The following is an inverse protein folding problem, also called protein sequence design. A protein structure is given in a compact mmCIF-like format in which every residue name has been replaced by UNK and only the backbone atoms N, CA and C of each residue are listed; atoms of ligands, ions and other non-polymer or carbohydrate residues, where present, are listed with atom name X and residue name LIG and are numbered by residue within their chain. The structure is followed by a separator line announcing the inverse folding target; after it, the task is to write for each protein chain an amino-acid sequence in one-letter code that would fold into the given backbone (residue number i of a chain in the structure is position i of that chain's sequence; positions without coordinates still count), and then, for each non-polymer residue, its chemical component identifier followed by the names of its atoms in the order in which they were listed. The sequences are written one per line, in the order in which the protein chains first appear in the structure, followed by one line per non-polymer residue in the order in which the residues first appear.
data_IF_135938748360
#
_entry.id   IF_135938748360
#
_cell.length_a   1.000
_cell.length_b   1.000
_cell.length_c   1.000
_cell.angle_alpha   90.00
_cell.angle_beta   90.00
_cell.angle_gamma   90.00
#
_symmetry.space_group_name_H-M   'P 1'
#
loop_
_entity.id
_entity.type
_entity.pdbx_description
1 polymer ?
#
# COMPACT_ATOMS: atom_id res chain seq x y z
N UNK A 1 9.13 10.42 21.42
CA UNK A 1 8.80 9.33 21.20
C UNK A 1 9.46 8.63 20.47
N UNK A 2 10.53 7.13 20.83
CA UNK A 2 10.52 6.56 20.02
C UNK A 2 9.63 5.73 19.18
N UNK A 3 10.20 5.38 17.64
CA UNK A 3 9.13 4.50 16.94
C UNK A 3 9.17 3.18 16.86
N UNK A 4 8.69 1.89 16.65
CA UNK A 4 8.83 0.78 16.02
C UNK A 4 8.32 0.41 14.73
N UNK A 5 8.49 0.24 13.88
CA UNK A 5 8.38 -0.50 12.59
C UNK A 5 8.94 -1.79 12.09
N UNK A 6 7.99 -3.11 12.02
CA UNK A 6 8.06 -4.67 11.48
C UNK A 6 7.59 -4.28 10.06
N UNK A 7 8.73 -5.01 8.70
CA UNK A 7 7.55 -5.19 7.75
C UNK A 7 7.01 -6.37 7.42
N UNK A 8 5.87 -6.30 7.84
CA UNK A 8 5.09 -7.63 7.31
C UNK A 8 5.16 -8.05 5.46
N UNK A 9 4.86 -6.97 4.99
CA UNK A 9 4.38 -7.42 3.75
C UNK A 9 6.08 -8.29 2.89
N UNK A 10 5.31 -9.03 1.74
CA UNK A 10 6.30 -9.49 1.06
C UNK A 10 7.45 -8.52 -0.04
N UNK A 11 7.12 -7.63 0.17
CA UNK A 11 8.07 -6.17 -0.47
C UNK A 11 8.97 -5.35 0.13
N UNK A 12 9.80 -4.92 -0.30
CA UNK A 12 10.80 -3.96 0.50
C UNK A 12 10.45 -2.77 0.69
N UNK A 13 10.56 -2.14 2.40
CA UNK A 13 10.32 -0.40 2.41
C UNK A 13 11.47 0.10 2.09
N UNK A 14 11.76 1.37 1.28
CA UNK A 14 12.62 2.12 1.70
C UNK A 14 12.59 2.74 2.92
N UNK A 15 13.68 3.68 3.61
CA UNK A 15 13.35 5.00 4.65
C UNK A 15 14.67 5.43 4.66
N UNK A 16 13.89 6.68 4.97
CA UNK A 16 14.83 7.97 5.04
C UNK A 16 15.01 8.56 6.64
N UNK A 17 15.77 8.82 7.38
CA UNK A 17 16.28 9.19 8.56
C UNK A 17 16.84 10.33 8.45
N UNK A 18 17.35 11.37 9.70
CA UNK A 18 17.26 12.36 9.61
C UNK A 18 17.80 12.34 11.51
N UNK A 19 18.58 12.61 12.02
CA UNK A 19 19.27 12.59 13.45
C UNK A 19 18.11 14.15 14.04
N UNK A 20 17.66 13.93 15.38
CA UNK A 20 16.77 14.91 15.97
C UNK A 20 17.69 16.19 16.01
N UNK A 21 19.27 16.07 16.02
CA UNK A 21 19.64 17.75 16.00
C UNK A 21 19.57 18.34 15.10
N UNK A 22 19.00 17.81 13.36
CA UNK A 22 18.77 18.31 12.72
C UNK A 22 16.84 18.92 12.03
N UNK A 23 16.15 18.54 13.37
CA UNK A 23 14.75 18.57 13.13
C UNK A 23 14.65 19.98 13.01
N UNK A 24 15.10 21.42 13.62
CA UNK A 24 15.22 23.06 13.46
C UNK A 24 14.99 23.07 11.87
N UNK A 25 16.26 22.78 11.67
CA UNK A 25 16.90 22.67 10.17
C UNK A 25 15.75 22.52 8.74
N UNK A 26 15.05 21.09 8.80
CA UNK A 26 13.65 20.94 8.25
C UNK A 26 12.84 21.28 8.54
N UNK A 27 12.47 21.84 9.76
CA UNK A 27 11.42 23.19 9.91
C UNK A 27 11.31 24.32 9.31
N UNK A 28 12.28 24.77 9.10
CA UNK A 28 13.17 25.69 8.64
C UNK A 28 12.08 26.15 7.13
N UNK A 29 13.14 24.75 6.70
CA UNK A 29 12.66 24.28 4.84
C UNK A 29 10.91 24.50 4.77
N UNK A 30 10.31 23.56 5.82
CA UNK A 30 9.36 23.25 5.83
C UNK A 30 8.64 24.51 5.54
N UNK A 31 8.27 25.51 6.23
CA UNK A 31 8.19 26.98 6.77
C UNK A 31 8.26 27.89 5.38
N UNK A 32 9.36 27.58 4.97
CA UNK A 32 9.77 28.59 3.53
C UNK A 32 8.77 28.35 2.55
N UNK A 33 8.19 26.67 2.40
CA UNK A 33 6.89 26.36 1.68
C UNK A 33 5.65 26.88 2.18
N UNK A 34 5.62 27.37 3.19
CA UNK A 34 4.11 27.35 3.24
C UNK A 34 3.56 26.22 4.33
N UNK A 35 4.37 25.00 4.25
CA UNK A 35 4.04 24.19 4.96
C UNK A 35 4.16 23.90 6.49
N UNK A 36 2.92 23.62 7.06
CA UNK A 36 3.37 23.31 8.76
C UNK A 36 4.26 21.90 9.08
N UNK A 37 4.77 21.88 10.17
CA UNK A 37 6.24 21.14 9.95
C UNK A 37 5.51 19.51 10.73
N UNK A 38 4.49 19.96 11.28
CA UNK A 38 3.74 18.88 12.44
C UNK A 38 2.37 18.59 11.78
N UNK A 39 1.85 19.29 10.86
CA UNK A 39 0.21 18.85 10.27
C UNK A 39 0.20 18.74 8.78
N UNK A 40 1.26 19.12 8.31
CA UNK A 40 1.22 19.14 6.96
C UNK A 40 1.95 17.71 6.33
N UNK A 41 1.34 17.05 5.15
CA UNK A 41 1.76 16.23 4.15
C UNK A 41 3.07 16.97 3.35
N UNK A 42 4.43 16.18 3.45
CA UNK A 42 5.06 16.26 2.53
C UNK A 42 6.41 15.26 2.92
N UNK A 43 7.33 15.67 1.76
CA UNK A 43 8.09 14.69 1.25
C UNK A 43 9.44 15.36 0.79
N UNK A 44 11.00 15.15 1.57
CA UNK A 44 11.75 15.83 1.56
C UNK A 44 12.55 15.34 0.28
N UNK A 45 13.16 16.31 -0.34
CA UNK A 45 14.13 16.10 -1.48
C UNK A 45 15.66 15.92 -0.90
N UNK A 46 16.06 14.67 -1.07
CA UNK A 46 17.17 13.80 -0.58
C UNK A 46 18.30 14.87 -0.67
N UNK A 47 18.61 15.37 -1.82
CA UNK A 47 19.57 16.57 -2.39
C UNK A 47 19.68 17.78 -2.25
N UNK A 48 18.81 18.46 -1.70
CA UNK A 48 18.47 19.53 -1.09
C UNK A 48 19.12 19.65 0.41
N UNK A 49 18.43 18.37 1.28
CA UNK A 49 19.29 18.33 2.42
C UNK A 49 20.76 17.91 2.60
N UNK A 50 21.32 17.59 1.69
CA UNK A 50 22.29 16.95 0.94
C UNK A 50 23.39 18.90 1.39
N UNK A 51 22.36 19.71 -0.04
CA UNK A 51 23.14 21.06 -0.26
C UNK A 51 22.73 21.65 1.09
N UNK A 52 21.85 21.75 2.31
CA UNK A 52 22.05 22.22 3.58
C UNK A 52 22.99 21.52 4.42
N UNK A 53 23.51 20.62 4.00
CA UNK A 53 24.70 19.50 4.73
C UNK A 53 23.79 19.33 6.22
N UNK A 54 22.68 18.54 5.74
CA UNK A 54 21.86 17.45 6.81
C UNK A 54 21.94 16.09 6.48
N UNK A 55 22.99 15.40 7.10
CA UNK A 55 22.71 14.06 6.81
C UNK A 55 21.59 13.29 6.72
N UNK A 56 21.83 12.70 5.97
CA UNK A 56 20.11 11.80 5.73
C UNK A 56 20.56 10.47 5.59
N UNK A 57 19.99 9.15 6.21
CA UNK A 57 19.99 7.55 6.20
C UNK A 57 19.37 7.54 5.39
N UNK A 58 19.96 7.17 4.44
CA UNK A 58 19.07 5.73 3.58
C UNK A 58 19.12 4.33 3.67
N UNK A 59 18.31 3.69 3.69
CA UNK A 59 18.08 2.11 3.79
C UNK A 59 16.81 0.94 3.46
N UNK A 60 17.34 -0.09 3.16
CA UNK A 60 16.16 -0.83 3.13
C UNK A 60 15.52 -1.66 4.10
N UNK A 61 14.60 -1.88 4.54
CA UNK A 61 13.90 -2.58 5.34
C UNK A 61 13.22 -4.18 4.58
N UNK A 62 13.47 -5.46 4.56
CA UNK A 62 13.18 -6.07 3.92
C UNK A 62 12.12 -7.16 4.82
N UNK A 63 11.39 -7.63 4.11
CA UNK A 63 10.12 -8.54 4.79
C UNK A 63 11.01 -9.28 6.24
N UNK A 64 10.34 -9.12 7.10
CA UNK A 64 10.42 -9.43 8.58
C UNK A 64 11.79 -8.58 9.19
N UNK A 65 11.98 -7.16 8.75
CA UNK A 65 13.18 -6.94 9.29
C UNK A 65 12.66 -5.57 10.49
N UNK A 66 12.80 -5.66 11.87
CA UNK A 66 12.62 -4.71 12.63
C UNK A 66 13.53 -3.37 12.49
N UNK A 67 12.84 -1.89 12.52
CA UNK A 67 13.04 -0.71 12.30
C UNK A 67 13.39 0.01 13.95
N UNK A 68 13.98 0.62 14.36
CA UNK A 68 14.10 1.16 15.60
C UNK A 68 14.41 2.69 15.25
N UNK A 69 13.43 3.52 15.14
CA UNK A 69 13.60 5.00 15.39
C UNK A 69 13.89 5.38 16.67
N UNK A 70 14.85 6.07 17.25
CA UNK A 70 15.42 6.75 17.97
C UNK A 70 14.37 7.92 18.35
N UNK A 71 14.03 8.49 19.80
CA UNK A 71 13.51 9.74 20.00
C UNK A 71 14.02 10.91 19.45
N UNK A 72 13.10 11.49 18.77
CA UNK A 72 13.50 13.18 18.22
C UNK A 72 13.81 12.94 16.63
N UNK A 73 14.16 11.53 16.00
CA UNK A 73 14.49 11.07 14.54
C UNK A 73 13.31 11.63 13.43
N UNK A 74 13.86 12.30 13.02
CA UNK A 74 12.99 13.18 11.93
C UNK A 74 12.81 11.53 10.97
N UNK A 75 11.92 11.29 10.47
CA UNK A 75 11.97 9.84 9.53
C UNK A 75 10.52 9.85 7.85
N UNK A 76 10.77 9.69 7.15
CA UNK A 76 9.65 9.06 5.90
C UNK A 76 10.18 8.11 5.10
N UNK A 77 9.50 7.24 4.34
CA UNK A 77 9.67 5.76 3.74
C UNK A 77 8.65 5.83 2.86
N UNK A 78 8.73 4.51 1.75
CA UNK A 78 7.79 4.43 1.11
C UNK A 78 8.09 2.68 0.69
N UNK A 79 6.78 2.37 0.09
CA UNK A 79 7.19 0.57 -0.01
C UNK A 79 7.89 0.97 -1.45
N UNK A 80 8.61 0.06 -1.63
CA UNK A 80 9.29 -0.09 -2.82
C UNK A 80 8.42 -2.34 -3.57
N UNK A 81 8.34 -2.75 -2.88
CA UNK A 81 7.68 -3.77 -3.37
C UNK A 81 5.82 -3.70 -3.92
N UNK A 82 5.31 -5.01 -4.36
CA UNK A 82 3.83 -4.92 -4.21
C UNK A 82 3.20 -4.56 -2.97
N UNK A 83 2.67 -3.55 -2.71
CA UNK A 83 1.65 -3.36 -1.60
C UNK A 83 0.63 -4.16 -1.76
N UNK A 84 -0.14 -4.14 -0.11
CA UNK A 84 -1.07 -5.35 0.11
C UNK A 84 -2.41 -4.86 -1.45
N UNK A 85 -2.46 -3.40 -1.54
CA UNK A 85 -3.41 -3.20 -2.49
C UNK A 85 -3.23 -3.55 -3.75
N UNK A 86 -1.99 -3.41 -4.57
CA UNK A 86 -1.76 -4.13 -5.64
C UNK A 86 -1.79 -5.80 -5.65
N UNK A 87 -1.35 -6.58 -4.79
CA UNK A 87 -1.56 -7.73 -4.47
C UNK A 87 -2.89 -8.14 -4.80
N UNK A 88 -3.63 -7.49 -3.55
CA UNK A 88 -5.66 -8.23 -3.35
C UNK A 88 -6.02 -7.58 -5.15
N UNK A 89 -5.71 -6.56 -5.75
CA UNK A 89 -6.54 -6.39 -6.92
C UNK A 89 -5.80 -7.27 -7.62
N UNK A 90 -4.36 -7.47 -8.17
CA UNK A 90 -3.85 -8.77 -9.23
C UNK A 90 -4.57 -10.11 -9.11
N UNK A 91 -4.39 -10.17 -7.44
CA UNK A 91 -4.99 -11.39 -7.29
C UNK A 91 -6.66 -12.30 -7.92
N UNK A 92 -7.15 -10.63 -7.22
CA UNK A 92 -8.76 -10.71 -7.94
C UNK A 92 -9.15 -10.36 -9.41
N UNK A 93 -8.12 -10.10 -10.01
CA UNK A 93 -7.95 -10.38 -11.56
C UNK A 93 -7.82 -11.97 -12.14
N UNK A 94 -6.58 -12.44 -11.55
CA UNK A 94 -6.26 -13.54 -12.06
C UNK A 94 -7.46 -14.38 -12.02
N UNK A 95 -7.81 -14.54 -10.41
CA UNK A 95 -9.06 -15.53 -10.30
C UNK A 95 -10.01 -15.19 -11.47
N UNK A 96 -10.50 -13.85 -11.29
CA UNK A 96 -11.62 -13.78 -12.70
C UNK A 96 -11.30 -14.19 -13.84
N UNK A 97 -10.16 -14.17 -14.26
CA UNK A 97 -9.64 -14.46 -16.19
C UNK A 97 -9.60 -16.14 -15.95
N UNK A 98 -9.27 -16.62 -14.49
CA UNK A 98 -9.33 -18.04 -14.35
C UNK A 98 -10.94 -18.89 -14.47
N UNK A 99 -11.62 -17.79 -13.68
CA UNK A 99 -13.24 -18.31 -13.52
C UNK A 99 -13.81 -17.96 -15.01
N UNK A 100 -13.56 -17.14 -16.09
CA UNK A 100 -14.01 -17.03 -17.58
C UNK A 100 -13.48 -17.93 -18.11
N UNK A 101 -12.16 -18.63 -18.36
CA UNK A 101 -11.78 -19.77 -18.68
C UNK A 101 -12.30 -21.00 -18.48
N UNK A 102 -12.93 -20.68 -17.51
CA UNK A 102 -13.62 -22.36 -16.72
C UNK A 102 -15.56 -21.97 -17.32
N UNK A 103 -15.82 -21.11 -17.41
CA UNK A 103 -17.07 -20.60 -18.31
C UNK A 103 -18.10 -20.68 -16.78
N UNK A 104 -17.19 -20.11 -15.64
CA UNK A 104 -18.21 -19.92 -14.51
C UNK A 104 -18.30 -18.74 -14.57
N UNK A 105 -19.83 -18.09 -14.16
CA UNK A 105 -20.47 -17.41 -14.37
C UNK A 105 -20.07 -16.65 -12.66
N UNK A 106 -19.62 -15.08 -13.05
CA UNK A 106 -19.32 -14.43 -11.84
C UNK A 106 -20.77 -13.19 -11.30
N UNK A 107 -21.60 -13.76 -10.00
CA UNK A 107 -22.30 -12.67 -10.28
C UNK A 107 -22.01 -11.27 -8.85
N UNK A 108 -22.80 -10.26 -10.21
CA UNK A 108 -22.63 -9.42 -9.17
C UNK A 108 -23.10 -8.84 -7.39
N UNK A 109 -22.38 -8.70 -6.61
CA UNK A 109 -22.95 -8.80 -5.22
C UNK A 109 -22.95 -7.48 -4.95
N UNK A 110 -21.87 -6.50 -4.72
CA UNK A 110 -21.55 -5.58 -3.89
C UNK A 110 -21.57 -5.36 -2.64
N UNK A 111 -20.61 -4.38 -2.12
CA UNK A 111 -20.31 -4.40 -0.90
C UNK A 111 -21.73 -3.65 -0.33
N UNK A 112 -22.21 -3.09 1.15
CA UNK A 112 -22.73 -2.30 1.63
C UNK A 112 -21.84 -1.63 2.51
N UNK A 113 -22.18 -0.61 3.12
CA UNK A 113 -21.22 0.16 4.17
C UNK A 113 -21.34 -0.32 5.30
N UNK A 114 -22.20 -1.09 5.83
CA UNK A 114 -22.29 -1.73 6.92
C UNK A 114 -22.16 -3.41 6.75
N UNK A 115 -21.38 -4.01 5.60
CA UNK A 115 -21.24 -5.12 5.29
C UNK A 115 -20.04 -5.08 5.75
N UNK A 116 -19.78 -6.26 6.87
CA UNK A 116 -18.34 -6.86 8.00
C UNK A 116 -17.54 -7.69 5.90
N UNK A 117 -16.34 -7.58 6.92
CA UNK A 117 -15.76 -8.40 5.94
C UNK A 117 -15.93 -9.85 6.52
N UNK A 118 -15.91 -10.44 4.81
CA UNK A 118 -16.47 -12.42 5.17
C UNK A 118 -14.93 -12.70 5.21
N UNK A 119 -14.58 -13.65 6.01
CA UNK A 119 -13.51 -15.21 6.18
C UNK A 119 -13.77 -16.47 5.78
N UNK A 120 -12.94 -16.98 5.23
CA UNK A 120 -12.82 -18.36 4.77
C UNK A 120 -13.58 -19.30 5.97
N UNK A 121 -14.70 -19.94 5.59
CA UNK A 121 -15.24 -20.91 6.53
C UNK A 121 -14.17 -22.11 7.31
N UNK A 122 -13.28 -22.31 6.02
CA UNK A 122 -12.56 -23.39 6.08
C UNK A 122 -11.21 -23.26 6.68
N UNK A 123 -10.41 -21.97 6.66
CA UNK A 123 -8.94 -21.61 7.07
C UNK A 123 -9.22 -20.27 7.47
N UNK A 124 -10.05 -19.54 7.49
CA UNK A 124 -10.36 -18.41 8.68
C UNK A 124 -9.74 -17.22 7.97
N UNK A 125 -8.95 -17.32 6.82
CA UNK A 125 -8.61 -16.08 6.11
C UNK A 125 -9.42 -14.95 5.83
N UNK A 126 -9.35 -13.67 5.68
CA UNK A 126 -9.89 -12.39 4.87
C UNK A 126 -10.48 -13.01 3.22
N UNK A 127 -11.72 -13.04 3.16
CA UNK A 127 -11.74 -12.69 1.32
C UNK A 127 -12.11 -11.86 1.11
N UNK A 128 -11.64 -11.34 0.27
CA UNK A 128 -11.81 -10.01 -0.21
C UNK A 128 -11.82 -9.98 -1.89
N UNK A 129 -13.14 -9.25 -2.29
CA UNK A 129 -14.04 -8.89 -3.49
C UNK A 129 -14.33 -10.32 -4.35
N UNK A 130 -13.24 -11.69 -4.58
CA UNK A 130 -14.18 -12.11 -5.13
C UNK A 130 -14.57 -14.17 -4.02
N UNK A 131 -16.18 -13.71 -3.81
CA UNK A 131 -16.55 -14.76 -2.70
C UNK A 131 -17.02 -16.63 -2.89
N UNK A 132 -16.49 -17.55 -2.82
CA UNK A 132 -17.15 -18.90 -2.96
C UNK A 132 -18.12 -19.00 -2.17
N UNK A 133 -19.29 -18.77 -2.26
CA UNK A 133 -20.98 -18.89 -1.37
C UNK A 133 -21.04 -20.27 -1.78
N UNK A 134 -21.87 -20.70 -0.62
CA UNK A 134 -22.61 -22.15 -0.86
C UNK A 134 -23.72 -21.77 -0.07
N UNK A 135 -24.91 -22.24 -0.31
CA UNK A 135 -26.07 -22.44 1.09
C UNK A 135 -26.29 -23.61 1.48
N UNK A 136 -25.55 -23.72 2.84
CA UNK A 136 -26.04 -24.71 3.88
C UNK A 136 -27.02 -24.03 4.38
N UNK A 137 -28.11 -25.41 5.33
CA UNK A 137 -29.11 -24.19 6.18
C UNK A 137 -29.19 -23.28 6.18
N UNK A 138 -29.36 -22.40 5.22
CA UNK A 138 -30.32 -21.16 5.15
C UNK A 138 -29.22 -20.45 5.70
N UNK A 139 -27.80 -20.39 5.97
CA UNK A 139 -26.60 -19.75 5.85
C UNK A 139 -25.87 -19.68 4.57
N UNK A 140 -25.77 -18.59 4.46
CA UNK A 140 -24.67 -18.17 3.48
C UNK A 140 -23.29 -18.39 4.12
N UNK A 141 -22.54 -19.64 3.39
CA UNK A 141 -20.88 -19.70 3.71
C UNK A 141 -19.83 -19.24 2.69
N UNK A 142 -18.40 -18.70 2.83
CA UNK A 142 -17.93 -17.97 2.06
C UNK A 142 -16.48 -18.88 2.72
N UNK A 143 -16.17 -19.03 1.11
CA UNK A 143 -14.52 -19.92 1.16
C UNK A 143 -13.57 -19.05 0.17
N UNK A 144 -12.34 -19.00 0.19
CA UNK A 144 -11.48 -18.43 -0.51
C UNK A 144 -11.21 -19.66 -1.77
N UNK A 145 -10.37 -18.81 -2.38
CA UNK A 145 -10.37 -19.65 -3.83
C UNK A 145 -9.97 -20.67 -3.90
N UNK A 146 -8.20 -20.89 -2.74
CA UNK A 146 -7.82 -21.71 -2.58
C UNK A 146 -8.86 -23.43 -1.77
N UNK A 147 -9.69 -22.96 -0.61
CA UNK A 147 -10.27 -23.80 -0.07
C UNK A 147 -11.42 -24.14 -0.95
N UNK A 148 -12.29 -23.40 -1.87
CA UNK A 148 -13.15 -23.76 -3.04
C UNK A 148 -12.50 -24.63 -3.63
N UNK A 149 -11.33 -24.65 -4.61
CA UNK A 149 -10.68 -25.65 -5.16
C UNK A 149 -10.24 -26.45 -4.81
N UNK A 150 -10.18 -26.80 -3.13
CA UNK A 150 -9.79 -27.93 -2.76
C UNK A 150 -10.77 -29.33 -2.54
N UNK A 151 -12.29 -28.39 -2.32
CA UNK A 151 -13.38 -28.80 -1.89
C UNK A 151 -13.53 -29.14 -3.29
N UNK A 152 -13.81 -28.66 -4.34
CA UNK A 152 -14.80 -28.63 -5.46
C UNK A 152 -13.00 -28.23 -6.81
N UNK A 153 -12.69 -28.87 -7.85
CA UNK A 153 -11.51 -28.50 -7.95
C UNK A 153 -12.97 -27.78 -9.43
N UNK A 154 -14.03 -28.35 -10.04
CA UNK A 154 -14.81 -27.63 -10.92
C UNK A 154 -15.32 -26.09 -11.09
N UNK A 155 -15.15 -26.13 -9.57
CA UNK A 155 -15.80 -25.01 -8.71
C UNK A 155 -17.38 -24.96 -8.91
N UNK A 156 -18.10 -25.94 -9.74
CA UNK A 156 -19.22 -25.76 -9.88
C UNK A 156 -20.35 -25.92 -8.88
N UNK A 157 -19.95 -26.32 -7.82
CA UNK A 157 -20.65 -26.52 -6.61
C UNK A 157 -21.08 -24.98 -5.92
N UNK A 158 -20.28 -23.65 -6.45
CA UNK A 158 -20.53 -22.30 -5.51
C UNK A 158 -21.20 -21.85 -6.58
N UNK A 159 -21.73 -20.81 -5.71
CA UNK A 159 -22.14 -19.36 -6.40
C UNK A 159 -20.88 -18.45 -6.15
N UNK A 160 -20.30 -18.40 -7.19
CA UNK A 160 -19.75 -16.76 -7.13
C UNK A 160 -19.95 -15.52 -7.15
N UNK A 161 -19.34 -14.50 -6.59
CA UNK A 161 -19.87 -13.42 -6.30
C UNK A 161 -18.98 -12.21 -6.42
N UNK A 162 -19.24 -11.31 -7.06
CA UNK A 162 -18.11 -10.07 -6.98
C UNK A 162 -18.24 -8.68 -5.88
N UNK A 163 -17.71 -8.48 -5.36
CA UNK A 163 -18.07 -7.08 -4.48
C UNK A 163 -17.67 -5.68 -4.94
N UNK A 164 -16.51 -5.77 -5.43
CA UNK A 164 -16.05 -4.48 -6.07
C UNK A 164 -15.78 -4.99 -7.76
N UNK A 165 -16.03 -4.19 -8.34
CA UNK A 165 -15.35 -4.03 -9.76
C UNK A 165 -14.17 -3.38 -10.13
N UNK A 166 -12.99 -4.15 -11.11
CA UNK A 166 -12.19 -4.24 -10.95
C UNK A 166 -11.29 -2.63 -11.34
N UNK A 167 -12.57 -2.29 -12.81
CA UNK A 167 -11.87 -0.95 -13.10
C UNK A 167 -12.25 0.38 -11.58
N UNK A 168 -12.94 0.14 -10.25
CA UNK A 168 -13.25 0.67 -9.56
C UNK A 168 -11.45 0.80 -8.69
N UNK A 169 -11.33 -0.93 -8.58
CA UNK A 169 -9.98 -1.23 -7.28
C UNK A 169 -8.99 -0.23 -8.13
N UNK A 170 -9.09 -0.37 -9.73
CA UNK A 170 -8.03 0.02 -9.97
C UNK A 170 -7.78 1.79 -10.07
N UNK A 171 -9.40 2.65 -10.32
CA UNK A 171 -8.96 4.09 -9.85
C UNK A 171 -8.39 3.93 -8.33
N UNK A 172 -9.23 3.28 -7.79
CA UNK A 172 -8.44 3.48 -5.83
C UNK A 172 -6.86 3.45 -5.75
N UNK A 173 -6.69 2.48 -6.91
CA UNK A 173 -4.91 2.17 -6.54
C UNK A 173 -4.39 3.32 -7.22
N UNK A 174 -4.60 3.52 -8.62
CA UNK A 174 -3.80 4.95 -9.32
C UNK A 174 -4.10 6.33 -8.79
N UNK A 175 -4.95 6.61 -7.57
CA UNK A 175 -5.20 7.19 -7.17
C UNK A 175 -4.09 7.59 -5.37
N UNK A 176 -4.33 6.10 -5.20
CA UNK A 176 -3.13 5.85 -3.91
C UNK A 176 -1.67 6.68 -4.05
N UNK A 177 -1.16 7.76 -4.37
CA UNK A 177 -0.32 8.04 -4.36
C UNK A 177 0.18 9.16 -3.09
N UNK A 178 1.62 9.02 -2.45
CA UNK A 178 2.34 9.49 -1.97
C UNK A 178 2.15 11.33 -2.10
N UNK A 179 1.36 11.73 -1.27
CA UNK A 179 1.61 13.42 -1.50
C UNK A 179 3.61 13.81 -1.31
N UNK A 180 3.80 13.90 -2.59
CA UNK A 180 5.35 14.86 -2.85
C UNK A 180 5.26 15.98 -2.50
N UNK A 181 5.21 16.90 -1.84
CA UNK A 181 5.26 18.01 -1.37
C UNK A 181 6.48 18.51 -2.30
N UNK A 182 7.34 19.23 -3.53
CA UNK A 182 8.15 19.11 -3.94
C UNK A 182 8.84 20.45 -2.51
N UNK A 183 9.94 20.56 -2.10
CA UNK A 183 10.57 21.91 -1.19
C UNK A 183 11.09 22.71 -2.30
N UNK A 184 11.11 22.77 -3.73
CA UNK A 184 11.21 24.04 -4.37
C UNK A 184 10.11 23.76 -6.05
N UNK A 185 9.84 24.96 -6.49
CA UNK A 185 10.16 25.43 -8.18
C UNK A 185 10.90 26.54 -8.49
N UNK A 186 12.16 26.06 -9.03
CA UNK A 186 13.15 27.26 -9.17
C UNK A 186 12.74 27.36 -10.66
N UNK A 187 12.01 28.69 -10.57
CA UNK A 187 11.50 29.55 -12.47
C UNK A 187 13.39 30.21 -11.68
N UNK A 188 14.58 30.05 -12.66
CA UNK A 188 15.53 31.00 -13.48
C UNK A 188 16.59 30.61 -14.10
N UNK A 189 16.66 30.16 -15.47
CA UNK A 189 17.53 30.10 -16.54
C UNK A 189 19.11 30.61 -15.42
N UNK A 190 20.30 30.42 -15.69
CA UNK A 190 21.48 30.09 -16.09
C UNK A 190 22.85 29.49 -14.78
N UNK A 191 23.34 29.14 -16.59
CA UNK A 191 25.13 28.23 -16.04
C UNK A 191 25.02 27.28 -15.73
N UNK A 192 25.38 26.47 -17.07
CA UNK A 192 26.59 25.95 -17.32
C UNK A 192 27.56 25.46 -16.33
N UNK A 193 27.47 23.74 -16.32
CA UNK A 193 28.33 22.75 -15.26
C UNK A 193 29.83 23.11 -16.61
N UNK A 194 30.63 23.32 -16.00
CA UNK A 194 32.30 22.77 -16.77
C UNK A 194 32.19 21.81 -15.45
N UNK A 195 32.97 20.82 -16.31
CA UNK A 195 33.58 19.40 -15.25
C UNK A 195 34.95 19.80 -14.99
N UNK A 196 35.38 19.93 -13.63
CA UNK A 196 36.32 19.27 -13.14
C UNK A 196 36.18 19.02 -11.35
#
# INVERSE_FOLDING_TARGET
MCAVNINVDPGDCEWFAVPEQYWGSIHHLTEHQGLDFLTSSWWPDVEELRQEGIPVYRFLQKPGDLVWFNAGTVFWGQALGWSTLLRTMVNSQIILDFLEQLRIPVKRHGKKPDEIAHNCQDCEIEVFNILFATTQDKRSEVRCFSCARRNDPSLQSFSVLSEYYMSELATIYDNFQTNTVRIFTHSSNLFRILYV
#
